data_IF_474145693447
#
_entry.id   IF_474145693447
#
_cell.length_a   1.000
_cell.length_b   1.000
_cell.length_c   1.000
_cell.angle_alpha   90.00
_cell.angle_beta   90.00
_cell.angle_gamma   90.00
#
_symmetry.space_group_name_H-M   'P 1'
#
loop_
_entity.id
_entity.type
_entity.pdbx_description
1 polymer ?
#
# COMPACT_ATOMS: atom_id res chain seq x y z
N UNK A 1 12.12 -11.54 -21.74
CA UNK A 1 11.40 -10.60 -20.69
C UNK A 1 12.35 -10.82 -19.42
N UNK A 2 13.40 -10.00 -19.23
CA UNK A 2 14.33 -9.91 -17.34
C UNK A 2 13.77 -9.28 -16.73
N UNK A 3 12.81 -10.66 -15.72
CA UNK A 3 12.05 -10.37 -14.51
C UNK A 3 12.76 -9.02 -13.33
N UNK A 4 12.44 -8.40 -13.14
CA UNK A 4 13.58 -7.17 -11.86
C UNK A 4 13.55 -7.77 -10.88
N UNK A 5 14.98 -8.28 -10.65
CA UNK A 5 15.78 -8.85 -9.66
C UNK A 5 15.55 -8.32 -8.36
N UNK A 6 14.82 -8.48 -7.15
CA UNK A 6 14.64 -7.90 -6.00
C UNK A 6 15.85 -7.18 -5.45
N UNK A 7 15.73 -6.15 -4.65
CA UNK A 7 16.79 -5.67 -4.19
C UNK A 7 16.58 -4.82 -3.00
N UNK A 8 17.71 -4.28 -2.55
CA UNK A 8 18.15 -3.50 -1.03
C UNK A 8 17.06 -2.15 -0.83
N UNK A 9 16.13 -1.90 0.00
CA UNK A 9 15.37 -0.71 0.59
C UNK A 9 16.15 0.32 0.58
N UNK A 10 17.80 -0.13 1.46
CA UNK A 10 18.69 0.80 1.87
C UNK A 10 20.07 1.29 0.74
N UNK A 11 20.43 0.23 0.39
CA UNK A 11 22.17 0.40 -0.44
C UNK A 11 21.20 -0.12 -2.31
N UNK A 12 20.11 -0.68 -2.45
CA UNK A 12 20.20 -0.70 -3.75
C UNK A 12 20.43 -2.05 -4.42
N UNK A 13 21.44 -2.62 -3.44
CA UNK A 13 21.74 -4.37 -4.19
C UNK A 13 21.08 -4.90 -4.50
N UNK A 14 20.79 -5.79 -5.77
CA UNK A 14 20.22 -6.33 -6.43
C UNK A 14 20.49 -8.04 -5.71
N UNK A 15 19.31 -8.87 -5.97
CA UNK A 15 19.70 -10.34 -5.30
C UNK A 15 20.87 -10.92 -6.88
N UNK A 16 21.94 -11.89 -6.12
CA UNK A 16 22.85 -12.36 -7.06
C UNK A 16 23.38 -13.34 -6.54
N UNK A 17 24.14 -14.08 -7.01
CA UNK A 17 25.08 -15.15 -6.44
C UNK A 17 25.59 -15.16 -4.81
N UNK A 18 26.25 -14.19 -4.70
CA UNK A 18 26.74 -13.25 -3.31
C UNK A 18 25.83 -13.16 -2.29
N UNK A 19 24.46 -12.71 -2.77
CA UNK A 19 23.59 -11.63 -2.00
C UNK A 19 21.66 -11.85 -2.24
N UNK A 20 21.84 -12.55 -0.76
CA UNK A 20 20.19 -12.77 -0.95
C UNK A 20 19.51 -12.17 -0.15
N UNK A 21 18.57 -11.52 -1.16
CA UNK A 21 18.00 -10.23 -0.67
C UNK A 21 16.55 -10.77 0.23
N UNK A 22 16.19 -10.50 1.59
CA UNK A 22 15.57 -10.66 2.68
C UNK A 22 14.41 -9.83 2.80
N UNK A 23 12.98 -10.87 3.00
CA UNK A 23 11.98 -9.79 3.02
C UNK A 23 12.18 -9.85 5.27
N UNK A 24 11.34 -8.26 5.20
CA UNK A 24 11.38 -8.26 7.03
C UNK A 24 10.13 -9.49 7.24
N UNK A 25 10.65 -10.06 8.08
CA UNK A 25 10.22 -11.10 9.01
C UNK A 25 8.91 -10.66 10.00
N UNK A 26 9.00 -9.77 10.22
CA UNK A 26 7.22 -9.11 10.90
C UNK A 26 6.20 -8.48 9.50
N UNK A 27 7.30 -8.09 8.79
CA UNK A 27 5.96 -7.15 7.64
C UNK A 27 5.64 -7.76 6.37
N UNK A 28 7.07 -8.85 5.93
CA UNK A 28 7.21 -9.02 4.65
C UNK A 28 7.86 -8.47 3.41
N UNK A 29 6.95 -7.20 3.75
CA UNK A 29 6.68 -5.67 2.75
C UNK A 29 8.71 -5.22 2.26
N UNK A 30 9.42 -4.81 3.33
CA UNK A 30 10.65 -4.57 3.38
C UNK A 30 11.57 -5.45 3.01
N UNK A 31 12.53 -5.45 1.63
CA UNK A 31 13.43 -6.25 1.57
C UNK A 31 15.17 -5.33 1.67
N UNK A 32 15.45 -6.53 2.36
CA UNK A 32 17.06 -6.07 2.64
C UNK A 32 17.80 -7.38 2.68
N UNK A 33 19.60 -6.52 1.92
CA UNK A 33 20.72 -7.92 1.97
C UNK A 33 21.06 -8.17 3.12
N UNK A 34 20.94 -7.61 4.33
CA UNK A 34 21.51 -7.55 5.74
C UNK A 34 20.88 -7.21 6.67
N UNK A 35 20.72 -7.57 8.00
CA UNK A 35 20.52 -7.04 9.27
C UNK A 35 21.12 -5.88 9.17
N UNK A 36 22.44 -5.40 8.86
CA UNK A 36 22.56 -3.91 9.16
C UNK A 36 21.78 -3.09 8.30
N UNK A 37 21.68 -3.54 6.86
CA UNK A 37 20.54 -2.24 6.26
C UNK A 37 19.23 -2.39 7.40
N UNK A 38 18.87 -3.63 7.65
CA UNK A 38 17.58 -3.38 8.44
C UNK A 38 17.51 -3.01 9.57
N UNK A 39 18.54 -2.62 10.09
CA UNK A 39 18.60 -1.91 11.43
C UNK A 39 18.90 -0.33 10.90
N UNK A 40 19.56 -0.03 10.12
CA UNK A 40 19.61 1.50 9.35
C UNK A 40 18.41 1.77 9.34
N UNK A 41 17.74 0.95 8.16
CA UNK A 41 16.26 1.46 8.31
C UNK A 41 15.31 1.50 9.51
N UNK A 42 15.37 0.99 9.98
CA UNK A 42 14.22 0.69 11.26
C UNK A 42 13.82 1.73 12.09
N UNK A 43 14.84 3.12 12.05
CA UNK A 43 13.81 4.22 12.93
C UNK A 43 12.56 4.73 11.94
N UNK A 44 12.98 4.47 10.18
CA UNK A 44 11.80 5.15 9.15
C UNK A 44 11.16 3.72 9.23
N UNK A 45 11.25 2.66 8.87
CA UNK A 45 9.89 1.59 9.10
C UNK A 45 9.58 1.17 9.80
N UNK A 46 10.17 1.07 11.57
CA UNK A 46 9.32 0.79 12.41
C UNK A 46 7.75 1.14 12.60
N UNK A 47 7.40 2.66 11.48
CA UNK A 47 6.01 3.34 11.45
C UNK A 47 4.98 2.93 11.12
N UNK A 48 5.91 1.68 9.55
CA UNK A 48 5.17 1.03 8.70
C UNK A 48 5.07 -0.09 9.00
N UNK A 49 5.91 -0.84 9.65
CA UNK A 49 6.31 -2.04 9.76
C UNK A 49 5.34 -3.09 10.74
N UNK A 50 3.69 -3.32 10.13
CA UNK A 50 2.59 -3.85 10.47
C UNK A 50 3.05 -5.41 10.71
N UNK A 51 2.49 -6.34 11.68
CA UNK A 51 2.80 -7.66 11.56
C UNK A 51 0.74 -8.24 11.03
N UNK A 52 0.72 -7.65 10.66
CA UNK A 52 -1.43 -8.00 9.86
C UNK A 52 -0.74 -8.63 8.93
N UNK A 53 -1.23 -9.67 8.27
CA UNK A 53 -1.65 -9.98 6.77
C UNK A 53 -2.63 -8.98 6.27
N UNK A 54 -2.05 -8.30 5.25
CA UNK A 54 -3.21 -7.46 4.52
C UNK A 54 -3.97 -8.66 3.81
N UNK A 55 -5.30 -8.06 3.78
CA UNK A 55 -5.89 -9.07 2.85
C UNK A 55 -5.80 -8.54 1.54
N UNK A 56 -4.93 -7.85 1.10
CA UNK A 56 -4.37 -6.94 -0.08
C UNK A 56 -3.34 -7.43 -0.59
N UNK A 57 -2.58 -7.40 -1.13
CA UNK A 57 -1.29 -7.54 -1.69
C UNK A 57 -0.55 -6.07 -1.68
N UNK A 58 0.45 -6.16 -0.97
CA UNK A 58 1.19 -5.05 -0.46
C UNK A 58 2.10 -4.50 -2.00
N UNK A 59 2.18 -5.26 -3.11
CA UNK A 59 2.80 -4.81 -4.28
C UNK A 59 2.40 -4.80 -5.44
N UNK A 60 1.95 -3.84 -6.13
CA UNK A 60 1.20 -3.14 -7.44
C UNK A 60 2.26 -3.33 -8.27
N UNK A 61 2.74 -4.83 -9.74
CA UNK A 61 3.06 -4.52 -10.57
C UNK A 61 2.18 -3.27 -11.60
N UNK A 62 3.25 -2.59 -12.01
CA UNK A 62 2.82 -1.28 -13.09
C UNK A 62 3.31 -2.39 -14.58
N UNK A 63 2.50 -1.49 -15.57
CA UNK A 63 2.75 -2.18 -16.68
C UNK A 63 4.24 -2.18 -17.46
N UNK A 64 5.23 -1.39 -17.12
CA UNK A 64 6.48 -1.15 -17.54
C UNK A 64 7.15 -2.61 -16.69
N UNK A 65 6.53 -3.47 -15.63
CA UNK A 65 7.13 -4.30 -15.30
C UNK A 65 7.94 -4.35 -13.63
N UNK A 66 8.15 -3.04 -13.35
CA UNK A 66 8.48 -2.27 -12.31
C UNK A 66 7.31 -2.62 -10.92
N UNK A 67 7.77 -3.18 -9.89
CA UNK A 67 7.08 -3.39 -8.69
C UNK A 67 7.39 -2.39 -7.74
N UNK A 68 5.87 -1.92 -7.32
CA UNK A 68 5.64 -0.49 -6.45
C UNK A 68 5.07 -1.08 -5.06
N UNK A 69 5.79 -1.30 -4.17
CA UNK A 69 5.32 -1.13 -2.49
C UNK A 69 4.35 -0.14 -1.92
N UNK A 70 3.27 -0.61 -1.61
CA UNK A 70 2.31 0.43 -1.57
C UNK A 70 1.17 0.19 -0.57
N UNK A 71 0.27 0.80 0.19
CA UNK A 71 -0.67 0.27 1.64
C UNK A 71 -2.40 0.65 -0.15
N UNK A 72 -2.92 0.57 0.34
CA UNK A 72 -4.30 0.31 0.33
C UNK A 72 -5.06 1.47 1.18
N UNK A 73 -5.41 2.25 0.42
CA UNK A 73 -6.02 3.19 1.48
C UNK A 73 -7.61 3.82 0.82
N UNK A 74 -8.59 3.79 2.09
CA UNK A 74 -9.45 4.17 1.52
C UNK A 74 -9.74 5.80 1.84
N UNK A 75 -10.54 5.91 0.52
CA UNK A 75 -10.60 7.32 0.41
C UNK A 75 -11.43 8.33 1.27
N UNK A 76 -11.64 9.06 2.45
CA UNK A 76 -12.42 9.60 3.34
C UNK A 76 -12.64 11.03 3.39
N UNK A 77 -11.96 11.80 2.44
CA UNK A 77 -12.12 13.05 1.98
C UNK A 77 -12.82 13.44 0.57
N UNK A 78 -12.93 15.03 0.71
CA UNK A 78 -13.90 15.60 -0.86
C UNK A 78 -12.62 15.62 -1.26
N UNK A 79 -13.18 15.67 -2.20
CA UNK A 79 -12.42 15.93 -4.28
C UNK A 79 -13.39 16.97 -4.58
N UNK A 80 -12.65 18.31 -4.33
CA UNK A 80 -13.65 19.41 -5.18
C UNK A 80 -13.52 19.23 -6.86
N UNK A 81 -12.68 18.71 -7.48
CA UNK A 81 -12.67 19.14 -8.68
C UNK A 81 -13.42 17.80 -9.38
N UNK A 82 -13.27 16.94 -8.48
CA UNK A 82 -14.49 16.05 -9.48
C UNK A 82 -15.79 15.25 -8.69
N UNK A 83 -15.83 16.36 -7.51
CA UNK A 83 -17.42 15.92 -7.14
C UNK A 83 -17.45 14.75 -6.16
N UNK A 84 -16.16 14.69 -6.09
CA UNK A 84 -16.38 13.21 -5.43
C UNK A 84 -16.32 13.39 -3.64
N UNK A 85 -16.88 12.10 -2.91
CA UNK A 85 -16.56 12.12 -1.54
C UNK A 85 -16.26 11.49 -1.15
N UNK A 86 -16.86 10.57 0.28
CA UNK A 86 -16.50 9.37 1.04
C UNK A 86 -16.49 8.12 -0.07
N UNK A 87 -15.27 7.30 0.17
CA UNK A 87 -15.37 5.97 -0.69
C UNK A 87 -15.55 6.51 -2.09
N UNK A 88 -15.47 7.72 -2.73
CA UNK A 88 -14.56 7.89 -4.03
C UNK A 88 -16.12 8.24 -4.96
N UNK A 89 -17.46 8.72 -4.16
CA UNK A 89 -18.51 8.36 -5.19
C UNK A 89 -19.07 9.83 -4.79
N UNK A 90 -19.90 10.56 -6.18
CA UNK A 90 -20.61 12.13 -5.63
C UNK A 90 -20.54 11.76 -4.73
N UNK A 91 -20.86 13.12 -4.19
CA UNK A 91 -20.92 14.10 -2.72
C UNK A 91 -22.19 13.69 -1.96
N UNK A 92 -23.40 13.84 -2.88
CA UNK A 92 -24.84 13.68 -3.05
C UNK A 92 -24.96 11.90 -2.51
N UNK A 93 -23.78 11.07 -2.66
CA UNK A 93 -24.67 9.40 -2.42
C UNK A 93 -23.33 9.54 -1.76
N UNK A 94 -22.57 10.05 -0.62
CA UNK A 94 -21.56 9.66 0.11
C UNK A 94 -21.90 8.53 1.47
N UNK A 95 -23.17 9.48 1.92
CA UNK A 95 -24.36 8.95 3.20
C UNK A 95 -24.56 7.50 3.24
N UNK A 96 -24.80 7.15 1.73
CA UNK A 96 -25.54 5.79 1.58
C UNK A 96 -24.21 4.89 1.38
N UNK A 97 -23.15 4.96 0.90
CA UNK A 97 -21.94 4.34 0.90
C UNK A 97 -21.43 4.05 2.48
N UNK A 98 -21.23 5.73 3.14
CA UNK A 98 -20.89 5.36 4.59
C UNK A 98 -21.86 4.55 5.77
N UNK A 99 -23.15 4.87 5.02
CA UNK A 99 -24.19 3.88 6.01
C UNK A 99 -24.21 2.15 5.60
N UNK A 100 -23.69 2.03 4.54
CA UNK A 100 -23.33 0.81 4.09
C UNK A 100 -22.05 0.15 4.72
N UNK A 101 -21.38 1.16 4.60
CA UNK A 101 -19.82 0.40 5.36
C UNK A 101 -20.22 0.16 6.75
N UNK A 102 -20.83 1.29 7.74
CA UNK A 102 -20.81 1.16 9.21
C UNK A 102 -22.08 -0.49 9.36
N UNK A 103 -23.23 -0.10 9.01
CA UNK A 103 -24.57 -1.25 9.11
C UNK A 103 -24.65 -2.43 8.20
N UNK A 104 -23.86 -2.65 7.09
CA UNK A 104 -23.37 -3.95 6.88
C UNK A 104 -22.49 -4.53 6.43
N UNK A 105 -21.52 -3.64 6.44
CA UNK A 105 -20.29 -4.05 6.54
C UNK A 105 -19.43 -4.27 7.78
N UNK A 106 -20.50 -3.38 9.06
CA UNK A 106 -19.81 -3.57 10.19
C UNK A 106 -18.44 -2.96 10.17
N UNK A 107 -17.61 -2.02 9.82
CA UNK A 107 -16.69 -1.27 9.21
C UNK A 107 -15.77 -1.96 8.78
N UNK A 108 -15.71 -3.07 8.04
CA UNK A 108 -14.70 -3.92 7.60
C UNK A 108 -14.16 -3.59 6.01
N UNK A 109 -12.82 -3.31 6.14
CA UNK A 109 -13.07 -2.78 4.97
C UNK A 109 -12.33 -4.15 3.98
N UNK A 110 -12.05 -5.11 4.06
CA UNK A 110 -12.18 -5.97 2.86
C UNK A 110 -13.56 -6.25 2.29
N UNK A 111 -14.42 -6.50 3.31
CA UNK A 111 -16.27 -6.70 2.44
C UNK A 111 -16.54 -4.91 2.09
N UNK A 112 -16.06 -3.99 1.68
CA UNK A 112 -15.88 -2.46 1.47
C UNK A 112 -15.33 -2.67 0.12
N UNK A 113 -14.25 -3.11 -0.04
CA UNK A 113 -13.44 -3.68 -0.90
C UNK A 113 -14.00 -4.39 -2.17
N UNK A 114 -14.24 -5.78 -1.68
CA UNK A 114 -14.97 -6.80 -2.36
C UNK A 114 -16.37 -6.64 -3.30
N UNK A 115 -17.20 -5.35 -2.56
CA UNK A 115 -18.75 -4.51 -2.87
C UNK A 115 -17.81 -3.51 -3.82
N UNK A 116 -17.02 -2.44 -3.63
CA UNK A 116 -16.73 -1.08 -4.41
C UNK A 116 -14.91 -0.78 -4.15
N UNK A 117 -14.70 -1.54 -4.95
CA UNK A 117 -13.17 -1.63 -4.81
C UNK A 117 -12.46 0.58 -5.48
N UNK A 118 -13.37 0.78 -5.98
CA UNK A 118 -13.07 1.91 -6.25
C UNK A 118 -13.20 3.58 -4.67
N UNK A 119 -13.73 2.69 -3.73
CA UNK A 119 -13.45 3.74 -2.57
C UNK A 119 -11.96 3.81 -1.99
N UNK A 120 -11.05 2.96 -2.86
CA UNK A 120 -9.50 2.79 -2.43
C UNK A 120 -8.74 3.52 -3.30
N UNK A 121 -7.71 3.87 -2.98
CA UNK A 121 -7.13 4.79 -3.50
C UNK A 121 -5.49 4.16 -3.33
N UNK A 122 -4.41 3.83 -4.09
CA UNK A 122 -3.10 2.92 -3.86
C UNK A 122 -2.20 4.17 -4.01
N UNK A 123 -1.83 3.81 -2.32
CA UNK A 123 -0.32 4.74 -2.23
C UNK A 123 0.67 4.02 -2.25
N UNK A 124 1.62 4.46 -3.42
CA UNK A 124 2.14 3.91 -3.60
C UNK A 124 4.19 4.83 -2.83
N UNK A 125 4.46 3.93 -2.49
CA UNK A 125 5.77 4.58 -1.31
C UNK A 125 6.40 5.80 -1.60
N UNK A 126 6.47 7.14 -0.59
CA UNK A 126 6.91 8.10 -0.30
C UNK A 126 6.50 9.35 -1.26
N UNK A 127 5.47 9.21 -2.09
CA UNK A 127 4.16 10.21 -2.32
C UNK A 127 3.21 10.67 -1.45
N UNK A 128 3.61 11.74 -0.65
CA UNK A 128 2.77 12.25 0.02
C UNK A 128 1.48 12.79 -0.79
N UNK A 129 0.35 12.43 -0.53
CA UNK A 129 -0.76 13.66 -1.60
C UNK A 129 -1.02 15.35 -1.66
N UNK A 130 0.00 15.39 -1.30
CA UNK A 130 0.41 17.18 -1.35
C UNK A 130 1.40 17.30 -2.70
N UNK A 131 1.01 17.31 -4.08
CA UNK A 131 0.70 17.83 -5.18
C UNK A 131 0.16 18.24 -5.57
N UNK A 132 -0.34 19.56 -4.74
CA UNK A 132 -0.25 21.19 -4.87
C UNK A 132 -1.09 22.00 -3.98
#
# INVERSE_FOLDING_TARGET
>A
MESSKPSCAVCQKTAGEDCNIKQCSTCKTRRYCSIDCQRADWPTHKRECNKGEKWYDCHRLCQDGSEHFGDLELITWKCPTNGTGWGNVFVEEEEYIKKKFTEEFGGDLKKLFDHWPQAFRWRCCGMDGSMT
#
